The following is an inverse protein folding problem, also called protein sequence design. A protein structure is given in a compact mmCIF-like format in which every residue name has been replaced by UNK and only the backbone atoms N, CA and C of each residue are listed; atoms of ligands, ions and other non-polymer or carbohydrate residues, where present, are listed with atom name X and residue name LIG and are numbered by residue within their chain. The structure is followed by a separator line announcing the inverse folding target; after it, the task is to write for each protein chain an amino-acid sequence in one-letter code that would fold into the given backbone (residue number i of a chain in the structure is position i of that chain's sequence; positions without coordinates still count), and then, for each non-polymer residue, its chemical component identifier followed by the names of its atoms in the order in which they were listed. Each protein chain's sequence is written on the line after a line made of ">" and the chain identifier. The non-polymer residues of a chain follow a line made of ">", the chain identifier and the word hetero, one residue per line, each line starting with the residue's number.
data_IF_676759940632
#
_entry.id   IF_676759940632
#
_cell.length_a   1.000
_cell.length_b   1.000
_cell.length_c   1.000
_cell.angle_alpha   90.00
_cell.angle_beta   90.00
_cell.angle_gamma   90.00
#
_symmetry.space_group_name_H-M   'P 1'
#
loop_
_entity.id
_entity.type
_entity.pdbx_description
1 polymer ?
#
# COMPACT_ATOMS: atom_id res chain seq x y z
N UNK A 1 15.27 8.98 -33.92
CA UNK A 1 14.65 9.39 -32.65
C UNK A 1 14.74 8.33 -31.66
N UNK A 2 15.25 8.26 -30.23
CA UNK A 2 15.45 7.64 -29.45
C UNK A 2 14.27 6.89 -28.49
N UNK A 3 14.55 5.78 -27.35
CA UNK A 3 12.87 5.81 -27.34
C UNK A 3 12.31 6.73 -26.33
N UNK A 4 10.95 6.42 -26.28
CA UNK A 4 10.45 8.04 -25.49
C UNK A 4 10.87 7.56 -23.53
N UNK A 5 11.02 6.20 -23.68
CA UNK A 5 11.57 5.83 -21.85
C UNK A 5 12.45 4.62 -22.43
N UNK A 6 13.75 5.18 -21.90
CA UNK A 6 14.41 3.75 -21.63
C UNK A 6 15.53 3.67 -20.20
N UNK A 7 15.83 2.90 -19.65
CA UNK A 7 16.64 2.45 -18.92
C UNK A 7 18.40 1.87 -19.08
N UNK A 8 19.40 3.10 -19.02
CA UNK A 8 20.43 3.22 -19.27
C UNK A 8 21.33 3.10 -18.09
N UNK A 9 22.63 1.96 -18.68
CA UNK A 9 23.51 1.72 -17.34
C UNK A 9 24.90 2.47 -17.65
N UNK A 10 25.23 3.19 -17.21
CA UNK A 10 26.53 4.38 -17.33
C UNK A 10 27.50 3.41 -15.98
N UNK A 11 28.36 2.48 -16.40
CA UNK A 11 29.63 2.08 -15.36
C UNK A 11 28.08 0.86 -14.96
N UNK A 12 28.22 1.55 -13.32
CA UNK A 12 27.51 0.28 -12.37
C UNK A 12 25.76 0.87 -12.09
N UNK A 13 26.02 1.69 -12.43
CA UNK A 13 24.90 3.27 -12.21
C UNK A 13 23.99 2.40 -13.29
N UNK A 14 22.30 2.81 -13.02
CA UNK A 14 20.98 2.68 -13.56
C UNK A 14 20.46 3.97 -13.79
N UNK A 15 20.22 4.19 -14.68
CA UNK A 15 19.31 5.41 -14.79
C UNK A 15 17.88 5.66 -15.87
N UNK A 16 16.88 5.90 -15.37
CA UNK A 16 15.66 5.57 -15.87
C UNK A 16 15.44 6.97 -16.87
N UNK A 17 15.99 7.01 -18.04
CA UNK A 17 15.08 9.00 -18.98
C UNK A 17 14.20 8.09 -19.59
N UNK A 18 13.33 9.96 -19.60
CA UNK A 18 12.49 9.81 -20.32
C UNK A 18 12.45 11.10 -21.27
N UNK A 19 12.57 10.95 -22.53
CA UNK A 19 12.77 11.99 -23.62
C UNK A 19 13.91 12.19 -23.64
N UNK A 20 14.64 11.84 -23.04
CA UNK A 20 16.45 11.89 -22.66
C UNK A 20 16.47 12.84 -21.52
N UNK A 21 15.72 13.28 -20.68
CA UNK A 21 15.94 13.55 -19.25
C UNK A 21 15.48 12.59 -18.37
N UNK A 22 16.95 12.47 -17.22
CA UNK A 22 17.09 11.74 -16.02
C UNK A 22 15.88 11.85 -15.36
N UNK A 23 14.95 10.58 -15.02
CA UNK A 23 13.73 10.56 -14.66
C UNK A 23 13.47 9.40 -13.06
N UNK A 24 13.94 9.97 -12.21
CA UNK A 24 13.47 9.63 -10.70
C UNK A 24 11.95 9.54 -10.18
N UNK A 25 11.80 8.81 -10.28
CA UNK A 25 10.07 8.13 -10.29
C UNK A 25 9.97 8.57 -8.03
N UNK A 26 9.12 9.35 -8.49
CA UNK A 26 8.40 10.39 -7.45
C UNK A 26 6.59 9.86 -7.39
N UNK A 27 6.44 8.66 -7.25
CA UNK A 27 5.09 7.61 -7.51
C UNK A 27 3.91 7.71 -6.50
N UNK A 28 2.87 7.75 -6.69
CA UNK A 28 1.67 7.46 -5.78
C UNK A 28 1.47 6.15 -6.77
N UNK A 29 1.08 4.95 -5.95
CA UNK A 29 0.08 3.78 -6.24
C UNK A 29 -1.64 3.77 -6.26
N UNK A 30 -2.03 4.26 -7.06
CA UNK A 30 -3.89 4.48 -6.57
C UNK A 30 -4.81 5.06 -7.96
N UNK A 31 -6.17 5.31 -7.62
CA UNK A 31 -7.00 5.30 -8.86
C UNK A 31 -7.40 7.20 -8.71
N UNK A 32 -6.94 7.89 -7.45
CA UNK A 32 -7.49 8.47 -7.06
C UNK A 32 -6.76 9.81 -6.87
N UNK A 33 -7.02 11.33 -6.88
CA UNK A 33 -6.62 12.45 -5.99
C UNK A 33 -4.83 12.94 -6.89
N UNK A 34 -4.85 12.41 -8.55
CA UNK A 34 -3.80 12.75 -9.13
C UNK A 34 -3.31 14.15 -8.96
N UNK A 35 -4.23 15.65 -8.94
CA UNK A 35 -4.00 16.30 -8.57
C UNK A 35 -2.90 17.10 -7.68
N UNK A 36 -3.63 15.71 -6.58
CA UNK A 36 -3.02 16.18 -5.36
C UNK A 36 -1.48 15.58 -5.32
N UNK A 37 -0.85 14.31 -6.26
CA UNK A 37 -0.02 14.10 -6.49
C UNK A 37 1.07 14.84 -6.89
N UNK A 38 0.83 15.64 -8.27
CA UNK A 38 1.05 16.95 -9.05
C UNK A 38 1.43 18.12 -8.17
N UNK A 39 0.56 18.47 -7.21
CA UNK A 39 0.97 19.87 -6.68
C UNK A 39 1.92 19.48 -5.45
N UNK A 40 2.11 17.86 -5.25
CA UNK A 40 3.05 17.67 -4.01
C UNK A 40 4.44 17.07 -4.52
N UNK A 41 4.76 17.58 -5.72
CA UNK A 41 6.00 17.32 -6.52
C UNK A 41 6.09 15.98 -6.49
N UNK A 42 4.88 15.53 -7.00
CA UNK A 42 4.90 13.84 -7.33
C UNK A 42 4.68 14.03 -8.87
N UNK A 43 5.21 13.12 -9.83
CA UNK A 43 5.37 12.59 -11.12
C UNK A 43 4.97 11.62 -11.56
N UNK A 44 4.25 10.64 -10.75
CA UNK A 44 3.93 9.34 -11.62
C UNK A 44 3.05 8.92 -10.79
N UNK A 45 1.82 7.78 -11.46
CA UNK A 45 1.17 7.17 -10.73
C UNK A 45 1.27 5.83 -11.33
N UNK A 46 0.79 4.54 -10.64
CA UNK A 46 0.95 3.48 -10.77
C UNK A 46 -0.87 2.82 -10.38
N UNK A 47 -1.24 1.99 -11.81
CA UNK A 47 -2.17 1.40 -11.59
C UNK A 47 -1.99 -0.18 -12.07
N UNK A 48 -3.05 -1.23 -11.80
CA UNK A 48 -2.79 -2.45 -11.39
C UNK A 48 -3.32 -3.46 -12.83
N UNK A 49 -4.14 -2.75 -13.33
CA UNK A 49 -4.84 -3.17 -14.46
C UNK A 49 -5.26 -2.01 -15.98
N UNK A 50 -5.68 -2.89 -16.81
CA UNK A 50 -6.18 -2.00 -17.78
C UNK A 50 -7.65 -2.30 -17.69
N UNK A 51 -8.82 -1.47 -18.04
CA UNK A 51 -10.34 -1.75 -18.43
C UNK A 51 -11.11 -0.52 -18.83
N UNK A 52 -11.68 -0.07 -18.71
CA UNK A 52 -12.99 0.88 -19.42
C UNK A 52 -13.18 2.37 -18.71
N UNK A 53 -11.89 2.12 -18.11
CA UNK A 53 -11.59 3.69 -17.31
C UNK A 53 -10.26 4.31 -17.32
N UNK A 54 -9.60 3.10 -17.79
CA UNK A 54 -7.95 3.30 -18.04
C UNK A 54 -7.58 4.37 -19.38
N UNK A 55 -8.32 5.06 -20.75
CA UNK A 55 -7.95 6.13 -21.06
C UNK A 55 -8.29 6.91 -20.77
N UNK A 56 -9.54 7.40 -19.51
CA UNK A 56 -10.10 8.52 -18.47
C UNK A 56 -8.37 8.81 -17.53
N UNK A 57 -8.27 7.80 -16.93
CA UNK A 57 -6.79 7.39 -16.12
C UNK A 57 -5.53 8.36 -16.59
N UNK A 58 -5.37 7.78 -17.60
CA UNK A 58 -4.27 8.04 -18.38
C UNK A 58 -4.36 9.51 -19.32
N UNK A 59 -5.43 10.25 -19.62
CA UNK A 59 -5.43 11.33 -20.02
C UNK A 59 -5.73 12.40 -18.78
N UNK A 60 -6.43 12.21 -17.46
CA UNK A 60 -6.03 12.72 -16.42
C UNK A 60 -4.60 12.78 -15.68
N UNK A 61 -3.84 11.94 -15.99
CA UNK A 61 -2.68 12.11 -14.92
C UNK A 61 -2.09 12.36 -16.09
N UNK A 62 -2.20 12.66 -17.71
CA UNK A 62 -1.37 13.40 -18.78
C UNK A 62 -1.80 14.80 -18.15
N UNK A 63 -3.28 15.26 -17.82
CA UNK A 63 -3.43 16.46 -18.03
C UNK A 63 -3.04 17.46 -16.46
N UNK A 64 -2.21 16.47 -15.75
CA UNK A 64 -1.77 16.80 -14.56
C UNK A 64 0.07 16.97 -14.77
N UNK A 65 0.32 16.15 -15.87
CA UNK A 65 1.92 16.15 -16.09
C UNK A 65 2.42 15.12 -15.70
N UNK A 66 1.99 14.06 -15.01
CA UNK A 66 2.05 12.84 -14.31
C UNK A 66 2.31 11.89 -15.22
N UNK A 67 3.26 10.97 -15.21
CA UNK A 67 3.02 9.13 -15.96
C UNK A 67 2.52 8.86 -15.52
N UNK A 68 2.39 7.08 -16.21
CA UNK A 68 1.81 6.06 -15.54
C UNK A 68 2.56 4.80 -15.87
N UNK A 69 3.14 4.36 -14.65
CA UNK A 69 3.07 2.83 -14.47
C UNK A 69 1.76 2.02 -15.04
N UNK A 70 1.77 1.52 -15.75
CA UNK A 70 0.67 1.00 -16.40
C UNK A 70 0.41 -0.45 -16.05
N UNK A 71 -0.29 -1.25 -15.32
CA UNK A 71 -0.52 -2.52 -15.14
C UNK A 71 -1.14 -3.35 -15.99
N UNK A 72 -0.44 -4.59 -17.00
CA UNK A 72 -1.44 -5.63 -17.45
C UNK A 72 -1.94 -6.90 -16.56
N UNK A 73 -2.86 -7.27 -16.71
CA UNK A 73 -3.57 -8.39 -15.43
C UNK A 73 -3.02 -8.99 -15.90
N UNK A 74 -2.32 -9.91 -15.30
CA UNK A 74 -1.81 -11.69 -15.36
C UNK A 74 -2.37 -12.40 -14.79
N UNK A 75 -3.56 -13.34 -15.07
CA UNK A 75 -3.89 -14.44 -14.45
C UNK A 75 -3.66 -15.20 -13.23
N UNK A 76 -4.26 -15.04 -12.17
CA UNK A 76 -3.03 -16.21 -11.01
C UNK A 76 -3.32 -17.54 -11.04
N UNK A 77 -2.60 -18.25 -10.80
CA UNK A 77 -2.59 -20.10 -10.34
C UNK A 77 -3.92 -19.94 -8.80
N UNK A 78 -3.34 -19.48 -8.03
CA UNK A 78 -4.61 -19.15 -7.30
C UNK A 78 -5.84 -19.07 -7.32
N UNK A 79 -6.06 -18.51 -8.63
CA UNK A 79 -7.55 -18.30 -9.05
C UNK A 79 -8.25 -19.09 -10.23
N UNK A 80 -7.30 -20.41 -10.53
CA UNK A 80 -7.44 -21.62 -11.18
C UNK A 80 -7.02 -21.57 -12.25
N UNK A 81 -6.07 -20.50 -12.72
CA UNK A 81 -5.44 -20.51 -13.88
C UNK A 81 -4.20 -21.31 -13.97
N UNK A 82 -3.90 -22.70 -15.39
CA UNK A 82 -2.98 -23.33 -15.26
C UNK A 82 -1.62 -23.02 -16.54
N UNK A 83 -0.83 -22.65 -16.14
CA UNK A 83 0.41 -21.64 -17.01
C UNK A 83 0.75 -22.99 -18.04
N UNK A 84 0.37 -24.48 -17.64
CA UNK A 84 1.26 -25.61 -18.21
C UNK A 84 -0.29 -25.61 -19.54
N UNK A 85 -1.35 -25.04 -19.88
CA UNK A 85 -2.70 -24.87 -20.75
C UNK A 85 -1.82 -24.15 -21.81
N UNK A 86 -0.94 -24.59 -23.33
CA UNK A 86 -0.98 -23.74 -23.96
C UNK A 86 -1.90 -22.55 -24.50
N UNK A 87 -3.00 -23.07 -24.51
CA UNK A 87 -4.29 -22.34 -25.25
C UNK A 87 -4.30 -21.18 -24.50
N UNK A 88 -4.70 -21.71 -23.44
CA UNK A 88 -5.19 -20.52 -22.24
C UNK A 88 -3.86 -19.04 -22.10
N UNK A 89 -2.57 -19.85 -22.34
CA UNK A 89 -1.61 -18.97 -22.32
C UNK A 89 -1.15 -18.11 -23.52
N UNK A 90 -1.68 -18.78 -24.45
CA UNK A 90 -1.74 -17.83 -25.47
C UNK A 90 -2.50 -16.77 -25.69
N UNK A 91 -3.76 -17.16 -25.63
CA UNK A 91 -4.72 -16.08 -25.37
C UNK A 91 -5.08 -14.96 -24.22
N UNK A 92 -3.99 -15.41 -22.95
CA UNK A 92 -3.84 -14.24 -22.13
C UNK A 92 -3.21 -13.91 -23.06
N UNK A 93 -1.97 -13.87 -23.55
CA UNK A 93 -0.95 -12.80 -24.28
C UNK A 93 -1.22 -12.03 -25.49
N UNK A 94 -2.71 -12.62 -26.59
CA UNK A 94 -3.17 -12.19 -27.44
C UNK A 94 -4.28 -10.78 -26.58
N UNK A 95 -5.23 -11.28 -25.74
CA UNK A 95 -5.78 -10.23 -24.77
C UNK A 95 -4.99 -8.95 -24.24
N UNK A 96 -3.64 -9.44 -23.65
CA UNK A 96 -2.47 -8.36 -23.43
C UNK A 96 -2.23 -7.91 -24.28
N UNK A 97 -1.84 -8.35 -25.83
CA UNK A 97 -1.40 -7.86 -26.92
C UNK A 97 -2.38 -6.46 -27.13
N UNK A 98 -3.72 -6.67 -27.48
CA UNK A 98 -4.97 -5.94 -27.78
C UNK A 98 -4.52 -4.49 -26.38
N UNK A 99 -4.76 -4.27 -25.59
CA UNK A 99 -4.32 -3.50 -24.43
C UNK A 99 -2.96 -3.09 -24.89
N UNK A 100 -1.67 -3.21 -25.68
CA UNK A 100 -0.72 -2.81 -25.41
C UNK A 100 -0.74 -2.10 -26.73
N UNK A 101 -1.10 -2.61 -27.77
CA UNK A 101 -1.76 -1.46 -28.92
C UNK A 101 -2.86 -0.25 -28.83
N UNK A 102 -3.63 -0.44 -28.02
CA UNK A 102 -4.57 0.46 -27.86
C UNK A 102 -3.69 1.68 -26.70
N UNK A 103 -2.86 1.35 -25.47
CA UNK A 103 -2.28 2.49 -24.96
C UNK A 103 -0.65 2.60 -25.05
N UNK A 104 0.02 1.68 -25.89
CA UNK A 104 1.13 2.15 -26.21
C UNK A 104 1.88 3.44 -26.75
N UNK A 105 0.89 4.10 -27.37
CA UNK A 105 1.13 5.81 -28.10
C UNK A 105 0.12 6.84 -26.72
N UNK A 106 -0.06 6.66 -25.69
CA UNK A 106 -0.36 7.37 -24.71
C UNK A 106 0.83 8.26 -24.21
N UNK A 107 0.98 9.72 -24.10
CA UNK A 107 2.10 10.26 -23.73
C UNK A 107 2.41 10.56 -22.52
N UNK A 108 1.66 9.97 -21.31
CA UNK A 108 1.24 9.30 -20.11
C UNK A 108 2.20 8.11 -19.44
N UNK A 109 2.39 7.28 -20.75
CA UNK A 109 3.58 5.87 -20.44
C UNK A 109 4.39 5.82 -19.94
N UNK A 110 4.42 5.19 -19.21
CA UNK A 110 5.75 5.36 -18.49
C UNK A 110 6.59 4.40 -18.71
N UNK A 111 5.85 3.05 -18.07
CA UNK A 111 6.56 1.42 -18.48
C UNK A 111 4.76 0.36 -18.34
N UNK A 112 5.19 -0.55 -19.06
CA UNK A 112 4.16 -1.71 -18.62
C UNK A 112 4.97 -2.56 -17.31
N UNK A 113 3.60 -3.46 -16.32
CA UNK A 113 3.91 -3.85 -16.00
C UNK A 113 3.19 -5.23 -15.31
N UNK A 114 3.89 -5.99 -16.20
CA UNK A 114 3.36 -7.54 -16.51
C UNK A 114 3.37 -8.45 -15.26
N UNK A 115 2.04 -7.70 -15.05
CA UNK A 115 1.21 -9.29 -13.61
C UNK A 115 1.83 -8.52 -12.53
N UNK A 116 0.98 -8.99 -11.32
CA UNK A 116 1.56 -8.73 -9.82
C UNK A 116 1.21 -9.88 -9.02
N UNK A 117 2.22 -9.95 -8.54
CA UNK A 117 2.60 -11.56 -7.33
C UNK A 117 2.00 -12.57 -7.58
N UNK A 118 2.58 -12.66 -9.22
CA UNK A 118 2.06 -13.96 -9.87
C UNK A 118 2.40 -15.54 -9.24
N UNK A 119 3.29 -15.76 -8.12
CA UNK A 119 3.64 -16.57 -7.14
C UNK A 119 3.03 -16.86 -6.14
N UNK A 120 2.35 -15.84 -5.44
CA UNK A 120 1.82 -15.73 -4.45
C UNK A 120 0.51 -16.85 -4.29
N UNK A 121 0.72 -17.87 -3.34
CA UNK A 121 -0.15 -19.10 -3.63
C UNK A 121 -0.22 -19.95 -4.50
N UNK A 122 1.00 -19.75 -5.59
CA UNK A 122 1.19 -20.82 -6.77
C UNK A 122 2.44 -21.44 -6.62
N UNK A 123 2.90 -22.38 -7.10
CA UNK A 123 3.86 -23.39 -7.81
C UNK A 123 4.26 -23.58 -9.03
N UNK A 124 3.55 -23.02 -10.32
CA UNK A 124 3.83 -23.17 -11.33
C UNK A 124 5.06 -22.61 -12.16
N UNK A 125 5.90 -22.45 -12.21
CA UNK A 125 7.23 -21.97 -12.74
C UNK A 125 7.17 -21.65 -13.85
N UNK A 126 6.44 -21.94 -14.96
CA UNK A 126 6.26 -21.36 -16.36
C UNK A 126 5.41 -20.32 -16.29
N UNK A 127 4.76 -19.76 -15.12
CA UNK A 127 4.12 -18.11 -15.12
C UNK A 127 5.36 -17.05 -15.74
N UNK A 128 6.73 -17.75 -15.49
CA UNK A 128 7.83 -16.51 -16.01
C UNK A 128 7.86 -17.10 -17.37
N UNK A 129 7.79 -18.36 -18.15
CA UNK A 129 8.03 -18.37 -19.40
C UNK A 129 6.77 -17.66 -19.82
N UNK A 130 5.51 -16.96 -19.46
CA UNK A 130 4.71 -16.62 -19.64
C UNK A 130 4.63 -15.04 -19.46
N UNK A 131 5.34 -14.27 -18.49
CA UNK A 131 5.71 -13.44 -18.32
C UNK A 131 6.38 -12.72 -19.18
N UNK A 132 7.53 -13.29 -19.62
CA UNK A 132 8.51 -13.36 -20.44
C UNK A 132 7.97 -13.32 -21.91
N UNK A 133 7.23 -13.92 -22.78
CA UNK A 133 6.78 -14.09 -23.76
C UNK A 133 5.77 -12.64 -24.00
N UNK A 134 4.99 -12.53 -23.10
CA UNK A 134 4.37 -10.85 -22.73
C UNK A 134 5.36 -10.05 -22.98
N UNK A 135 6.32 -9.83 -22.36
CA UNK A 135 7.38 -8.94 -22.18
C UNK A 135 8.01 -8.72 -23.65
N UNK A 136 8.47 -9.85 -24.61
CA UNK A 136 9.23 -9.73 -25.58
C UNK A 136 8.38 -9.53 -26.19
N UNK A 137 6.65 -9.57 -26.29
CA UNK A 137 5.80 -8.94 -27.32
C UNK A 137 5.55 -7.86 -27.11
N UNK A 138 5.74 -7.22 -25.98
CA UNK A 138 5.51 -5.55 -25.54
C UNK A 138 6.99 -5.15 -26.27
N UNK A 139 8.00 -5.34 -26.66
CA UNK A 139 9.13 -4.45 -26.85
C UNK A 139 9.26 -4.79 -28.52
N UNK A 140 8.70 -6.01 -29.08
CA UNK A 140 8.15 -5.88 -30.83
C UNK A 140 6.84 -5.01 -31.09
N UNK A 141 6.00 -4.20 -29.79
CA UNK A 141 5.47 -3.85 -30.79
C UNK A 141 5.43 -2.34 -30.10
N UNK A 142 6.05 -2.23 -29.37
CA UNK A 142 6.56 -0.95 -28.16
C UNK A 142 7.50 -0.57 -27.62
N UNK A 143 8.26 -0.30 -28.62
CA UNK A 143 9.91 -0.32 -28.04
C UNK A 143 10.47 0.85 -27.52
N UNK A 144 9.34 1.90 -27.07
CA UNK A 144 9.22 3.32 -26.53
C UNK A 144 9.44 2.90 -25.18
N UNK A 145 8.83 2.16 -24.21
CA UNK A 145 8.85 1.48 -22.87
C UNK A 145 9.28 0.22 -22.50
N UNK A 146 10.06 0.72 -21.16
CA UNK A 146 10.39 -0.65 -20.20
C UNK A 146 9.35 -1.51 -20.04
N UNK A 147 9.42 -2.83 -19.63
CA UNK A 147 8.36 -3.55 -18.92
C UNK A 147 9.10 -4.11 -17.82
N UNK A 148 8.42 -4.13 -16.76
CA UNK A 148 8.58 -4.87 -15.35
C UNK A 148 8.13 -5.97 -15.29
N UNK A 149 8.05 -6.59 -13.93
CA UNK A 149 6.99 -7.72 -13.22
C UNK A 149 7.34 -7.13 -11.65
N UNK A 150 6.69 -7.39 -10.98
CA UNK A 150 6.03 -7.36 -9.55
C UNK A 150 5.97 -8.38 -8.91
N UNK A 151 7.15 -8.65 -7.83
CA UNK A 151 7.17 -9.31 -6.67
C UNK A 151 6.99 -8.90 -5.24
N UNK A 152 6.23 -9.66 -4.23
CA UNK A 152 6.50 -9.30 -2.72
C UNK A 152 7.85 -9.58 -2.28
N UNK A 153 8.76 -8.09 -1.77
CA UNK A 153 9.72 -8.34 -1.22
C UNK A 153 10.82 -8.97 -2.23
N UNK A 154 11.74 -9.63 -1.62
CA UNK A 154 12.83 -10.05 -2.31
C UNK A 154 12.88 -11.58 -2.33
N UNK A 155 11.60 -12.47 -2.61
CA UNK A 155 11.74 -13.65 -2.30
C UNK A 155 12.99 -14.26 -3.24
N UNK A 156 14.08 -15.05 -2.84
CA UNK A 156 15.34 -14.93 -3.54
C UNK A 156 15.34 -15.98 -4.74
N UNK A 157 14.52 -16.96 -4.51
CA UNK A 157 14.38 -18.45 -5.55
C UNK A 157 13.30 -17.34 -6.68
N UNK A 158 12.75 -17.26 -5.91
CA UNK A 158 11.95 -16.55 -6.85
C UNK A 158 12.24 -14.94 -8.35
N UNK A 159 12.93 -14.44 -7.71
CA UNK A 159 13.89 -13.54 -8.15
C UNK A 159 14.62 -14.13 -9.33
N UNK A 160 15.52 -14.87 -8.75
CA UNK A 160 16.30 -15.99 -9.72
C UNK A 160 15.78 -16.60 -10.55
N UNK A 161 14.24 -17.23 -10.26
CA UNK A 161 13.71 -17.61 -11.77
C UNK A 161 13.44 -16.54 -12.60
N UNK A 162 12.67 -15.43 -12.18
CA UNK A 162 12.58 -14.15 -13.10
C UNK A 162 14.17 -13.76 -13.90
N UNK A 163 14.68 -14.10 -13.09
CA UNK A 163 16.29 -13.46 -14.10
C UNK A 163 16.49 -14.82 -15.00
N UNK A 164 16.35 -15.85 -14.64
CA UNK A 164 16.22 -17.07 -15.77
C UNK A 164 15.78 -17.38 -16.50
N UNK A 165 14.18 -17.05 -16.01
CA UNK A 165 13.10 -17.10 -17.12
C UNK A 165 12.66 -15.97 -17.55
N UNK A 166 12.72 -15.14 -17.40
CA UNK A 166 12.15 -13.76 -18.38
C UNK A 166 12.99 -12.29 -18.78
N UNK A 167 14.15 -13.02 -19.17
CA UNK A 167 15.20 -11.95 -19.97
C UNK A 167 14.92 -10.78 -20.49
N UNK A 168 13.60 -10.86 -20.82
CA UNK A 168 13.00 -9.79 -21.82
C UNK A 168 12.65 -8.56 -20.67
N UNK A 169 12.29 -8.72 -19.34
CA UNK A 169 11.71 -8.17 -18.27
C UNK A 169 13.40 -7.03 -18.66
N UNK A 170 13.29 -5.55 -18.11
CA UNK A 170 13.79 -4.65 -17.77
C UNK A 170 14.21 -3.86 -16.57
N UNK A 171 13.27 -3.99 -15.53
CA UNK A 171 13.27 -3.49 -14.73
C UNK A 171 12.26 -4.66 -13.43
N UNK A 172 12.76 -4.78 -12.18
CA UNK A 172 12.11 -5.64 -11.03
C UNK A 172 11.30 -4.41 -10.53
N UNK A 173 10.28 -4.69 -9.98
CA UNK A 173 9.05 -4.12 -9.44
C UNK A 173 8.86 -4.43 -7.81
N UNK A 174 8.97 -4.08 -6.32
CA UNK A 174 8.77 -4.60 -5.76
C UNK A 174 7.63 -4.43 -5.02
N UNK A 175 7.21 -4.92 -4.48
CA UNK A 175 5.87 -4.51 -3.17
C UNK A 175 6.58 -4.75 -2.30
N UNK A 176 6.84 -3.87 -1.28
CA UNK A 176 7.63 -4.05 0.25
C UNK A 176 7.33 -2.89 1.41
N UNK A 177 6.43 -3.39 2.27
CA UNK A 177 6.41 -2.63 3.45
C UNK A 177 7.36 -2.71 4.58
N UNK A 178 7.11 -3.52 5.74
CA UNK A 178 8.37 -3.48 7.03
C UNK A 178 9.41 -4.46 6.42
N UNK A 179 9.56 -5.10 5.38
CA UNK A 179 11.46 -5.79 5.04
C UNK A 179 11.97 -4.30 3.90
N UNK A 180 11.21 -3.49 3.61
CA UNK A 180 11.73 -2.78 2.81
C UNK A 180 13.11 -1.84 3.24
N UNK A 181 13.71 -2.22 4.76
CA UNK A 181 14.68 -1.60 5.45
C UNK A 181 15.59 -2.38 4.75
N UNK A 182 15.87 -3.72 4.31
CA UNK A 182 16.81 -4.00 4.49
C UNK A 182 17.10 -4.85 2.63
N UNK A 183 15.97 -3.92 2.11
CA UNK A 183 15.83 -5.02 0.76
C UNK A 183 16.99 -4.63 0.06
N UNK A 184 17.73 -3.62 -0.26
CA UNK A 184 19.04 -3.67 -1.45
C UNK A 184 19.83 -4.49 -1.06
N UNK A 185 19.85 -5.39 0.13
CA UNK A 185 20.75 -6.28 0.40
C UNK A 185 20.62 -7.53 0.10
N UNK A 186 19.39 -7.81 0.34
CA UNK A 186 18.78 -8.84 -0.19
C UNK A 186 18.44 -9.53 -1.42
N UNK A 187 18.29 -7.87 -2.15
CA UNK A 187 18.35 -8.40 -3.89
C UNK A 187 19.67 -7.90 -4.35
N UNK A 188 20.93 -7.53 -3.44
CA UNK A 188 22.28 -8.28 -3.67
C UNK A 188 22.84 -9.62 -3.53
N UNK A 189 21.89 -10.40 -2.57
CA UNK A 189 22.08 -11.69 -2.36
C UNK A 189 21.26 -12.71 -3.63
N UNK A 190 20.68 -11.45 -4.85
CA UNK A 190 19.89 -12.93 -5.55
C UNK A 190 20.96 -12.48 -7.20
N UNK A 191 20.12 -13.28 -8.35
CA UNK A 191 21.09 -13.28 -9.45
C UNK A 191 20.43 -12.16 -10.16
N UNK A 192 19.92 -10.97 -9.75
CA UNK A 192 19.00 -9.99 -10.36
C UNK A 192 20.07 -8.78 -10.25
N UNK A 193 21.00 -8.80 -11.52
CA UNK A 193 21.83 -7.40 -11.18
C UNK A 193 21.34 -6.22 -12.27
N UNK A 194 20.02 -5.70 -12.48
CA UNK A 194 19.51 -4.87 -13.02
C UNK A 194 18.87 -3.78 -11.82
N UNK A 195 18.34 -2.73 -12.33
CA UNK A 195 17.40 -1.69 -11.56
C UNK A 195 16.40 -2.31 -11.18
N UNK A 196 15.97 -1.47 -10.14
CA UNK A 196 14.54 -1.94 -9.59
C UNK A 196 13.72 -0.76 -9.42
N UNK A 197 12.59 -1.08 -8.89
CA UNK A 197 11.38 0.23 -8.72
C UNK A 197 10.69 -0.80 -7.37
N UNK A 198 10.29 0.27 -6.22
CA UNK A 198 9.48 0.11 -5.29
C UNK A 198 7.78 -0.01 -5.64
N UNK A 199 7.39 -0.68 -5.93
CA UNK A 199 6.19 -0.14 -6.89
C UNK A 199 4.74 -0.21 -5.36
N UNK A 200 5.07 -0.31 -4.54
CA UNK A 200 4.07 -0.40 -3.58
C UNK A 200 5.37 0.09 -2.31
N UNK A 201 5.18 0.80 -1.40
CA UNK A 201 6.01 1.49 0.67
C UNK A 201 4.77 2.12 0.74
N UNK A 202 4.78 1.61 1.80
CA UNK A 202 3.82 2.53 3.32
C UNK A 202 3.66 2.19 4.74
N UNK A 203 2.58 2.14 5.40
CA UNK A 203 2.63 1.14 6.77
C UNK A 203 3.08 0.23 6.37
N UNK A 204 3.40 -0.25 7.92
CA UNK A 204 3.47 -1.97 7.93
C UNK A 204 2.27 -3.05 7.40
N UNK A 205 2.48 -4.10 6.22
CA UNK A 205 1.65 -4.54 6.27
C UNK A 205 0.71 -5.60 7.26
N UNK A 206 -0.16 -5.85 7.39
CA UNK A 206 -1.22 -6.85 8.52
C UNK A 206 -0.48 -8.16 8.55
N UNK A 207 0.04 -8.88 7.94
CA UNK A 207 1.16 -9.82 8.11
C UNK A 207 1.86 -9.76 8.95
N UNK A 208 2.56 -8.58 9.15
CA UNK A 208 3.93 -8.15 9.49
C UNK A 208 4.09 -7.88 11.16
N UNK A 209 2.39 -7.44 11.41
CA UNK A 209 2.47 -7.13 12.65
C UNK A 209 2.06 -7.93 14.05
N UNK A 210 2.25 -7.90 15.08
CA UNK A 210 1.62 -8.75 16.51
C UNK A 210 0.07 -8.81 16.28
N UNK A 211 -0.10 -9.65 16.79
CA UNK A 211 -1.93 -9.74 16.79
C UNK A 211 -2.39 -10.35 18.36
N UNK A 212 -3.35 -10.08 18.68
CA UNK A 212 -4.42 -10.54 19.65
C UNK A 212 -4.22 -12.28 19.72
N UNK A 213 -4.35 -12.42 20.96
CA UNK A 213 -4.75 -13.91 20.64
C UNK A 213 -6.21 -14.16 19.91
N UNK A 214 -6.72 -13.46 20.13
CA UNK A 214 -8.09 -13.46 18.68
C UNK A 214 -7.80 -13.28 17.46
N UNK A 215 -6.41 -13.09 17.06
CA UNK A 215 -5.38 -13.43 15.93
C UNK A 215 -6.43 -11.66 14.94
N UNK A 216 -6.51 -10.60 15.72
CA UNK A 216 -6.66 -9.39 15.28
C UNK A 216 -5.65 -9.06 14.98
N UNK A 217 -4.90 -8.08 13.99
CA UNK A 217 -3.51 -7.85 13.69
C UNK A 217 -3.66 -6.25 14.69
N UNK A 218 -2.37 -5.68 15.16
CA UNK A 218 -2.60 -4.57 15.89
C UNK A 218 -1.69 -4.09 14.48
N UNK A 219 -2.89 -2.66 14.39
CA UNK A 219 -2.35 -1.79 13.25
C UNK A 219 -1.70 -0.52 13.97
N UNK A 220 -0.90 0.36 13.04
CA UNK A 220 -0.19 1.51 13.13
C UNK A 220 -0.96 2.62 13.68
N UNK A 221 -0.87 3.58 13.99
CA UNK A 221 -1.10 4.79 14.05
C UNK A 221 -0.97 5.30 12.76
N UNK A 222 -2.19 6.57 12.77
CA UNK A 222 -1.43 7.38 10.95
C UNK A 222 0.07 8.04 11.00
N UNK A 223 0.25 8.04 12.83
CA UNK A 223 1.68 9.34 13.41
C UNK A 223 2.81 8.13 12.99
N UNK A 224 2.88 6.72 13.22
CA UNK A 224 3.61 5.51 13.03
C UNK A 224 3.47 5.54 11.98
N UNK A 225 2.87 5.28 11.10
CA UNK A 225 3.28 4.75 9.40
C UNK A 225 3.62 5.47 8.96
N UNK A 226 3.08 7.25 9.35
CA UNK A 226 4.43 7.93 8.30
C UNK A 226 5.10 7.95 8.80
N UNK A 227 5.66 8.34 9.78
CA UNK A 227 7.44 8.30 10.76
C UNK A 227 7.89 6.81 10.30
N UNK A 228 7.29 5.25 10.07
CA UNK A 228 7.83 4.10 9.32
C UNK A 228 8.15 4.14 8.00
N UNK A 229 6.82 4.96 7.12
CA UNK A 229 7.25 5.28 5.95
C UNK A 229 8.26 5.88 5.04
N UNK A 230 8.46 7.12 5.90
CA UNK A 230 9.86 8.08 5.87
C UNK A 230 11.16 7.41 6.27
N UNK A 231 11.07 7.09 7.03
CA UNK A 231 12.43 5.92 7.10
C UNK A 231 13.19 5.05 6.45
N UNK A 232 11.93 4.36 5.75
CA UNK A 232 12.11 3.35 5.06
C UNK A 232 12.12 3.70 3.09
N UNK A 233 11.68 5.13 3.13
CA UNK A 233 12.47 5.74 1.93
C UNK A 233 13.43 6.16 1.83
N UNK A 234 13.98 6.87 3.32
CA UNK A 234 15.18 7.67 3.04
C UNK A 234 16.55 6.43 3.16
N UNK A 235 16.03 5.42 4.06
CA UNK A 235 16.86 4.35 4.49
C UNK A 235 17.47 2.98 2.96
N UNK A 236 15.94 3.20 2.25
CA UNK A 236 16.51 2.32 0.94
C UNK A 236 16.55 2.89 -0.28
N UNK A 237 15.22 3.89 -0.68
CA UNK A 237 14.74 4.20 -2.21
C UNK A 237 16.39 5.40 -2.19
N UNK A 238 16.25 6.42 -1.43
CA UNK A 238 17.34 7.49 -1.69
C UNK A 238 18.76 6.53 -1.29
N UNK A 239 18.52 5.41 -0.35
CA UNK A 239 20.33 5.07 -0.47
C UNK A 239 20.88 4.38 -1.85
N UNK A 240 19.78 3.48 -2.10
CA UNK A 240 20.74 2.98 -3.21
C UNK A 240 20.50 3.53 -5.03
N UNK A 241 20.75 4.67 -4.85
CA UNK A 241 20.82 5.84 -6.18
C UNK A 241 21.54 4.90 -7.37
N UNK A 242 21.88 4.01 -7.56
CA UNK A 242 22.73 3.11 -8.72
C UNK A 242 21.86 2.51 -9.16
N UNK A 243 21.08 1.66 -8.36
CA UNK A 243 20.01 0.30 -8.95
C UNK A 243 18.56 1.00 -8.76
N UNK A 244 17.96 1.65 -7.65
CA UNK A 244 16.71 1.79 -7.30
C UNK A 244 16.08 3.25 -8.17
N UNK A 245 15.34 2.85 -8.87
CA UNK A 245 14.65 4.37 -10.26
C UNK A 245 13.73 4.62 -9.61
N UNK A 246 13.41 4.96 -7.87
CA UNK A 246 12.43 5.50 -7.51
C UNK A 246 11.34 4.68 -6.58
N UNK A 247 10.06 5.07 -6.21
CA UNK A 247 9.08 4.66 -5.50
C UNK A 247 7.33 4.85 -6.21
N UNK A 248 6.46 4.09 -5.23
CA UNK A 248 5.27 4.27 -5.45
C UNK A 248 4.65 4.48 -3.73
N UNK A 249 4.37 5.36 -3.64
CA UNK A 249 3.21 5.32 -2.23
C UNK A 249 1.80 4.39 -1.92
N UNK A 250 1.73 4.18 -0.71
CA UNK A 250 0.47 2.65 -1.29
C UNK A 250 -0.34 2.60 0.24
N UNK A 251 -1.76 2.89 -0.16
CA UNK A 251 -2.36 3.16 -1.00
C UNK A 251 -2.69 4.80 -1.31
N UNK A 252 -2.48 5.69 -2.58
CA UNK A 252 -3.38 7.20 -2.51
C UNK A 252 -4.34 7.33 -2.52
N UNK A 253 -5.21 7.55 -1.80
CA UNK A 253 -6.54 7.82 -1.44
C UNK A 253 -6.88 6.69 -0.39
N UNK A 254 -8.33 6.37 -0.58
CA UNK A 254 -8.62 5.43 0.15
C UNK A 254 -9.56 3.85 -0.45
N UNK A 255 -8.56 2.71 -0.03
CA UNK A 255 -9.15 1.45 0.27
C UNK A 255 -9.63 1.04 1.67
N UNK A 256 -10.79 0.21 1.58
CA UNK A 256 -10.94 -0.73 2.97
C UNK A 256 -9.76 -2.13 2.19
N UNK A 257 -8.88 -2.25 2.97
CA UNK A 257 -7.86 -3.30 3.35
C UNK A 257 -7.62 -3.69 4.20
N UNK A 258 -8.23 -4.96 4.85
CA UNK A 258 -8.44 -5.54 6.10
C UNK A 258 -9.40 -4.61 7.24
N UNK A 259 -9.07 -3.21 7.60
CA UNK A 259 -9.52 -1.74 7.80
C UNK A 259 -10.03 -0.89 7.45
N UNK A 260 -10.59 0.08 7.39
CA UNK A 260 -10.68 1.16 6.85
C UNK A 260 -9.27 2.02 6.75
N UNK A 261 -8.51 1.84 7.62
CA UNK A 261 -7.27 3.13 7.52
C UNK A 261 -6.16 2.17 7.52
N UNK A 262 -5.84 0.80 7.17
CA UNK A 262 -4.79 -0.05 6.88
C UNK A 262 -3.96 0.42 6.16
N UNK A 263 -3.91 0.73 4.62
CA UNK A 263 -3.23 1.29 3.84
C UNK A 263 -3.43 2.79 3.43
N UNK A 264 -4.84 3.14 3.74
CA UNK A 264 -5.29 4.35 3.18
C UNK A 264 -4.63 5.31 3.63
N UNK A 265 -3.91 6.27 3.23
CA UNK A 265 -2.93 7.60 2.88
C UNK A 265 -4.44 8.62 3.25
N UNK A 266 -5.42 8.57 2.93
CA UNK A 266 -6.68 9.24 3.01
C UNK A 266 -7.91 8.45 3.37
N UNK A 267 -8.70 9.50 3.70
CA UNK A 267 -9.91 9.04 4.01
C UNK A 267 -10.63 8.71 2.78
N UNK A 268 -11.73 8.35 2.78
CA UNK A 268 -13.11 8.28 1.89
C UNK A 268 -13.87 9.20 1.22
N UNK A 269 -13.37 10.39 2.35
CA UNK A 269 -14.21 11.92 2.38
C UNK A 269 -12.83 12.89 2.07
N UNK A 270 -11.22 12.14 1.65
CA UNK A 270 -10.19 12.83 1.02
C UNK A 270 -9.17 13.80 2.11
N UNK A 271 -9.87 13.74 3.15
CA UNK A 271 -8.68 14.25 4.29
C UNK A 271 -7.42 13.06 4.58
N UNK A 272 -6.23 14.24 4.95
CA UNK A 272 -4.95 13.67 4.47
C UNK A 272 -4.07 12.93 5.83
N UNK A 273 -3.66 11.74 5.75
CA UNK A 273 -2.98 11.50 6.66
C UNK A 273 -1.48 12.22 6.85
N UNK A 274 -1.09 11.93 7.82
CA UNK A 274 0.47 12.61 7.64
C UNK A 274 1.49 11.87 7.11
N UNK A 275 1.16 10.68 6.60
CA UNK A 275 1.71 9.78 5.33
C UNK A 275 1.70 10.78 4.06
N UNK A 276 0.50 11.50 3.70
CA UNK A 276 0.48 12.61 2.60
C UNK A 276 1.02 13.33 2.67
N UNK A 277 1.56 13.86 3.75
CA UNK A 277 2.87 15.23 4.34
C UNK A 277 4.01 14.78 4.41
N UNK A 278 4.33 13.39 4.69
CA UNK A 278 5.64 13.16 4.60
C UNK A 278 5.89 12.95 3.40
N UNK A 279 4.90 12.23 2.53
CA UNK A 279 5.34 12.29 0.21
C UNK A 279 5.47 13.59 0.19
N UNK A 280 4.40 14.52 0.69
CA UNK A 280 4.51 15.96 0.14
C UNK A 280 5.80 16.96 0.23
N UNK A 281 6.97 16.61 1.27
CA UNK A 281 7.65 16.70 1.88
C UNK A 281 9.39 16.24 1.18
N UNK A 282 8.83 14.86 1.04
CA UNK A 282 9.87 14.58 0.17
C UNK A 282 9.99 14.76 -1.29
N UNK A 283 8.63 14.71 -1.89
CA UNK A 283 9.02 15.25 -3.60
C UNK A 283 8.94 16.66 -3.64
N UNK A 284 8.59 17.74 -2.27
CA UNK A 284 8.63 18.96 -3.53
C UNK A 284 10.03 19.51 -2.30
N UNK A 285 10.26 18.84 -1.17
CA UNK A 285 11.84 19.58 -0.06
C UNK A 285 10.82 20.66 0.64
N UNK A 286 9.25 20.85 0.67
CA UNK A 286 8.67 22.47 1.21
C UNK A 286 8.05 21.38 2.42
N UNK A 287 7.97 22.18 3.26
CA UNK A 287 7.52 22.10 4.45
C UNK A 287 6.33 23.25 5.22
N UNK A 288 5.95 24.40 4.02
CA UNK A 288 5.00 25.48 4.46
C UNK A 288 3.77 24.93 3.99
N UNK A 289 3.19 23.72 4.86
CA UNK A 289 1.44 23.62 5.19
C UNK A 289 1.23 23.37 6.24
N UNK A 290 -0.20 23.39 6.44
CA UNK A 290 -0.85 23.21 7.78
C UNK A 290 -0.61 20.96 7.80
N UNK A 291 0.08 21.01 9.40
CA UNK A 291 0.60 19.70 9.18
C UNK A 291 -0.53 18.85 10.35
N UNK A 292 -0.69 18.15 9.78
CA UNK A 292 -1.47 16.35 10.30
C UNK A 292 -1.75 16.65 11.95
N UNK A 293 -2.88 16.25 12.46
CA UNK A 293 -2.65 15.75 13.67
C UNK A 293 -1.75 14.95 13.72
N UNK A 294 -1.24 14.97 15.36
CA UNK A 294 -0.29 13.80 15.25
C UNK A 294 -0.66 12.59 16.89
N UNK A 295 -0.83 11.42 16.40
CA UNK A 295 -1.16 10.60 17.97
C UNK A 295 -0.58 9.82 18.06
N UNK A 296 0.09 10.17 19.72
CA UNK A 296 0.64 9.80 20.64
C UNK A 296 0.61 7.92 20.52
N UNK A 297 -1.00 7.49 20.74
CA UNK A 297 -1.21 6.46 21.47
C UNK A 297 -2.90 6.49 21.59
N UNK A 298 -3.28 5.87 21.42
CA UNK A 298 -4.96 5.29 21.94
C UNK A 298 -4.83 3.71 22.76
N UNK A 299 -5.40 4.43 24.15
CA UNK A 299 -6.03 3.56 25.06
C UNK A 299 -7.64 3.47 25.26
N UNK A 300 -7.88 2.19 25.85
CA UNK A 300 -9.34 1.39 26.59
C UNK A 300 -8.70 1.23 27.96
N UNK A 301 -9.45 1.60 29.00
CA UNK A 301 -9.38 1.26 30.11
C UNK A 301 -7.68 1.71 30.67
N UNK A 302 -6.97 2.49 29.92
CA UNK A 302 -5.90 2.93 30.47
C UNK A 302 -4.60 1.86 30.36
N UNK A 303 -5.15 0.72 29.12
CA UNK A 303 -4.51 -0.54 28.59
C UNK A 303 -4.10 0.15 27.28
N UNK A 304 -2.85 -0.18 26.80
CA UNK A 304 -2.42 -0.24 25.29
C UNK A 304 -2.86 -1.76 24.15
N UNK A 305 -2.85 -1.58 23.46
CA UNK A 305 -3.50 -3.01 22.63
C UNK A 305 -2.75 -4.02 22.11
N UNK A 306 -1.35 -3.91 22.45
CA UNK A 306 -0.37 -4.59 23.16
C UNK A 306 -0.76 -5.31 24.14
N UNK A 307 -1.64 -4.96 25.15
CA UNK A 307 -1.81 -5.88 26.54
C UNK A 307 -3.33 -7.13 26.45
N UNK A 308 -3.51 -6.65 25.18
CA UNK A 308 -5.27 -7.17 24.63
C UNK A 308 -6.32 -7.25 25.53
N UNK A 309 -7.44 -6.34 25.93
CA UNK A 309 -8.26 -6.05 26.42
C UNK A 309 -9.79 -6.69 26.37
N UNK A 310 -10.00 -7.36 27.48
CA UNK A 310 -11.34 -8.01 27.32
C UNK A 310 -12.52 -7.46 27.77
N UNK A 311 -13.61 -7.27 27.63
CA UNK A 311 -14.53 -6.07 28.09
C UNK A 311 -15.32 -7.10 28.66
N UNK A 312 -16.65 -6.61 29.90
CA UNK A 312 -18.24 -7.93 29.81
C UNK A 312 -18.76 -6.89 28.78
N UNK A 313 -20.03 -7.93 28.38
CA UNK A 313 -21.23 -7.40 27.57
C UNK A 313 -21.82 -6.26 28.07
N UNK A 314 -21.66 -4.84 27.45
CA UNK A 314 -22.22 -3.49 28.09
C UNK A 314 -21.79 -3.19 29.41
N UNK A 315 -20.58 -3.55 29.69
CA UNK A 315 -19.29 -2.74 30.26
C UNK A 315 -19.26 -1.34 29.87
N UNK A 316 -19.55 -0.28 30.18
CA UNK A 316 -19.02 1.14 30.36
C UNK A 316 -17.49 0.90 30.21
N UNK A 317 -16.88 2.01 29.22
CA UNK A 317 -15.36 1.66 29.21
C UNK A 317 -14.53 2.94 28.88
N UNK A 318 -13.85 3.55 29.50
CA UNK A 318 -13.37 4.61 28.51
C UNK A 318 -12.48 5.11 28.08
N UNK A 319 -11.86 5.34 26.97
CA UNK A 319 -11.13 5.45 25.59
C UNK A 319 -10.55 6.36 25.67
N UNK A 320 -9.52 6.79 25.22
CA UNK A 320 -8.63 8.34 24.96
C UNK A 320 -7.75 8.06 24.06
N UNK A 321 -7.45 8.83 23.15
CA UNK A 321 -7.08 9.45 22.28
C UNK A 321 -5.78 10.21 22.69
N UNK A 322 -4.35 10.13 22.76
CA UNK A 322 -4.02 11.29 23.24
C UNK A 322 -3.04 11.28 21.93
N UNK A 323 -3.40 12.93 21.36
CA UNK A 323 -3.08 13.54 20.03
C UNK A 323 -2.73 15.39 20.19
N UNK A 324 -1.93 15.65 19.30
CA UNK A 324 -1.91 17.22 19.14
C UNK A 324 -1.75 17.88 17.71
N UNK A 325 -1.66 18.84 17.57
CA UNK A 325 -1.45 19.54 16.11
C UNK A 325 -0.34 20.38 16.41
N UNK A 326 0.33 19.88 15.65
CA UNK A 326 1.17 20.53 15.00
C UNK A 326 1.50 22.04 15.00
N UNK A 327 0.47 22.67 14.18
CA UNK A 327 0.22 23.83 14.22
C UNK A 327 -0.33 24.53 14.89
N UNK A 328 -1.20 24.20 16.04
CA UNK A 328 -1.89 24.86 17.02
C UNK A 328 -3.44 24.71 16.97
N UNK A 329 -3.82 23.91 15.58
CA UNK A 329 -5.42 23.71 15.38
C UNK A 329 -6.27 23.13 16.54
N UNK A 330 -7.42 23.51 16.46
CA UNK A 330 -8.42 23.03 17.11
C UNK A 330 -8.78 21.43 17.11
N UNK A 331 -8.56 20.34 18.01
CA UNK A 331 -8.79 19.28 17.14
C UNK A 331 -10.18 18.27 17.75
N UNK A 332 -10.92 17.71 16.71
CA UNK A 332 -12.25 17.35 16.93
C UNK A 332 -12.05 16.06 16.73
N UNK A 333 -12.38 14.54 17.35
CA UNK A 333 -12.53 13.36 17.68
C UNK A 333 -13.90 12.95 16.94
N UNK A 334 -13.70 12.18 16.19
CA UNK A 334 -14.90 11.01 15.96
C UNK A 334 -14.48 9.85 15.90
N UNK A 335 -15.50 9.00 16.59
CA UNK A 335 -15.33 7.68 16.90
C UNK A 335 -16.39 6.47 16.34
N UNK A 336 -15.93 5.67 16.52
CA UNK A 336 -16.94 4.47 15.13
C UNK A 336 -16.03 2.74 16.02
N UNK A 337 -17.25 2.37 16.17
CA UNK A 337 -16.96 0.86 16.59
C UNK A 337 -17.70 0.09 15.54
N UNK A 338 -16.36 -0.35 15.13
CA UNK A 338 -16.79 -1.74 14.08
C UNK A 338 -16.85 -3.04 14.74
N UNK A 339 -17.22 -4.80 14.40
CA UNK A 339 -17.12 -5.77 14.35
C UNK A 339 -15.53 -5.99 14.00
N UNK A 340 -14.82 -6.66 14.44
CA UNK A 340 -13.67 -7.02 14.17
C UNK A 340 -13.84 -7.78 12.41
N UNK A 341 -12.96 -7.96 11.68
CA UNK A 341 -12.73 -8.20 10.28
C UNK A 341 -12.00 -9.62 9.56
N UNK A 342 -10.86 -9.85 11.04
CA UNK A 342 -10.19 -11.11 11.23
C UNK A 342 -11.09 -11.84 11.76
N UNK A 343 -11.32 -13.42 11.35
CA UNK A 343 -11.94 -14.31 11.91
C UNK A 343 -11.52 -14.57 12.78
N UNK A 344 -11.74 -15.39 13.85
CA UNK A 344 -11.01 -15.45 15.24
C UNK A 344 -9.98 -17.05 15.61
N UNK A 345 -10.14 -17.56 13.82
CA UNK A 345 -9.04 -18.36 13.99
C UNK A 345 -7.71 -17.63 12.90
N UNK A 346 -7.98 -16.39 12.60
CA UNK A 346 -7.37 -16.02 11.47
C UNK A 346 -6.76 -16.06 10.10
N UNK A 347 -7.96 -17.46 9.83
CA UNK A 347 -8.32 -17.87 8.66
C UNK A 347 -8.96 -17.39 7.60
N UNK A 348 -9.78 -15.90 8.02
CA UNK A 348 -10.78 -15.17 6.89
C UNK A 348 -10.51 -13.53 7.52
N UNK A 349 -10.70 -12.59 6.61
CA UNK A 349 -10.59 -11.37 6.31
C UNK A 349 -11.52 -10.52 5.85
N UNK A 350 -12.62 -10.03 6.21
CA UNK A 350 -13.65 -9.36 6.00
C UNK A 350 -13.67 -8.41 4.67
N UNK A 351 -14.11 -8.90 3.10
CA UNK A 351 -13.42 -8.49 2.03
C UNK A 351 -14.17 -6.76 2.26
N UNK A 352 -15.33 -6.50 2.91
CA UNK A 352 -16.12 -5.14 3.03
C UNK A 352 -15.99 -4.85 4.52
N UNK A 353 -16.52 -3.37 4.41
CA UNK A 353 -16.54 -2.55 5.95
C UNK A 353 -17.84 -3.29 6.43
N UNK A 354 -17.35 -3.25 7.71
CA UNK A 354 -18.50 -3.94 8.23
C UNK A 354 -19.41 -2.50 9.00
N UNK A 355 -20.57 -2.76 8.97
CA UNK A 355 -21.21 -1.56 9.83
C UNK A 355 -20.63 -1.14 10.65
N UNK A 356 -21.05 0.01 11.34
CA UNK A 356 -20.64 0.69 12.58
C UNK A 356 -21.57 -0.25 13.34
N UNK A 357 -21.62 -0.15 14.89
CA UNK A 357 -22.13 -0.58 16.32
C UNK A 357 -23.05 0.63 16.62
N UNK A 358 -24.20 1.03 16.87
CA UNK A 358 -24.88 1.47 16.77
C UNK A 358 -25.26 1.83 18.34
N UNK A 359 -25.44 2.67 19.13
CA UNK A 359 -25.13 3.15 20.86
C UNK A 359 -23.96 2.36 21.26
N UNK A 360 -23.18 1.94 20.65
CA UNK A 360 -21.82 1.77 21.45
C UNK A 360 -20.84 2.60 21.88
N UNK A 361 -21.18 4.18 21.38
CA UNK A 361 -20.41 5.45 21.51
C UNK A 361 -21.30 6.19 22.13
N UNK A 362 -21.11 6.57 23.55
CA UNK A 362 -22.33 7.30 24.31
C UNK A 362 -21.69 8.66 24.53
N UNK A 363 -21.03 9.09 25.11
CA UNK A 363 -20.99 10.22 25.83
C UNK A 363 -19.45 10.54 25.03
N UNK A 364 -18.83 11.49 24.34
CA UNK A 364 -17.71 11.88 24.12
C UNK A 364 -17.23 13.28 24.77
N UNK A 365 -15.79 13.34 25.08
CA UNK A 365 -15.61 14.45 26.31
C UNK A 365 -14.13 14.93 25.64
N UNK A 366 -14.08 15.99 24.88
CA UNK A 366 -12.65 16.34 24.53
C UNK A 366 -12.06 15.11 23.48
N UNK A 367 -11.05 14.63 23.65
CA UNK A 367 -10.21 13.22 23.12
C UNK A 367 -10.91 11.96 23.42
N UNK A 368 -11.57 11.99 24.39
CA UNK A 368 -12.24 10.77 25.34
C UNK A 368 -13.48 10.29 25.04
N UNK A 369 -13.97 9.06 25.24
CA UNK A 369 -15.70 8.67 25.31
C UNK A 369 -15.75 7.16 25.98
N UNK A 370 -16.82 7.40 26.30
CA UNK A 370 -17.83 6.23 27.01
C UNK A 370 -17.60 5.48 25.92
N UNK A 371 -17.16 4.29 25.77
CA UNK A 371 -18.17 3.23 24.71
C UNK A 371 -18.33 1.84 26.00
N UNK A 372 -19.67 1.70 25.29
CA UNK A 372 -20.37 0.65 25.84
C UNK A 372 -20.25 -0.49 24.78
N UNK A 373 -19.59 -1.77 25.49
CA UNK A 373 -19.10 -2.86 24.77
C UNK A 373 -20.50 -3.42 24.10
N UNK A 374 -20.36 -4.21 23.10
CA UNK A 374 -21.68 -4.76 22.82
C UNK A 374 -22.21 -5.99 23.61
N UNK A 375 -23.32 -6.66 23.46
CA UNK A 375 -23.96 -7.48 23.86
C UNK A 375 -23.58 -9.29 23.52
N UNK A 376 -23.25 -8.99 22.21
CA UNK A 376 -22.64 -10.37 21.58
C UNK A 376 -20.95 -10.64 22.09
N UNK A 377 -20.61 -12.13 22.52
CA UNK A 377 -19.26 -12.11 22.52
C UNK A 377 -19.10 -11.92 21.20
N UNK A 378 -17.45 -11.54 21.46
CA UNK A 378 -16.87 -11.80 19.83
C UNK A 378 -16.01 -10.52 20.12
N UNK A 379 -14.39 -10.36 18.48
CA UNK A 379 -13.92 -9.22 18.60
C UNK A 379 -14.56 -8.17 17.79
N UNK A 380 -14.01 -7.01 18.67
CA UNK A 380 -14.47 -5.67 18.11
C UNK A 380 -13.29 -4.47 18.03
N UNK A 381 -13.35 -3.74 17.17
CA UNK A 381 -12.24 -2.67 16.84
C UNK A 381 -12.73 -1.46 17.22
N UNK A 382 -12.54 -0.60 17.81
CA UNK A 382 -12.56 0.83 18.14
C UNK A 382 -11.54 1.66 17.42
N UNK A 383 -12.38 2.35 16.35
CA UNK A 383 -10.99 3.56 15.63
C UNK A 383 -11.38 5.35 16.44
N UNK A 384 -10.39 6.08 16.30
CA UNK A 384 -10.50 7.12 16.52
C UNK A 384 -10.06 7.70 15.33
N UNK A 385 -10.66 9.02 15.07
CA UNK A 385 -10.16 9.85 13.54
C UNK A 385 -10.17 11.23 14.06
N UNK A 386 -9.00 11.70 14.03
CA UNK A 386 -8.83 13.32 14.89
C UNK A 386 -8.32 14.04 13.62
N UNK A 387 -9.29 15.02 13.41
CA UNK A 387 -9.32 16.22 12.66
C UNK A 387 -9.05 17.53 13.01
N UNK A 388 -8.32 18.17 12.61
CA UNK A 388 -7.86 19.62 12.58
C UNK A 388 -8.58 20.54 11.87
N UNK A 389 -9.74 20.16 11.07
CA UNK A 389 -10.42 21.41 10.60
C UNK A 389 -9.69 21.68 9.00
N UNK A 390 -8.63 21.94 8.93
CA UNK A 390 -8.07 21.96 8.00
C UNK A 390 -7.31 21.11 6.60
N UNK A 391 -7.89 20.07 6.75
CA UNK A 391 -8.29 18.86 5.45
C UNK A 391 -7.31 18.10 5.67
N UNK A 392 -6.64 17.95 7.07
CA UNK A 392 -6.07 16.46 7.70
C UNK A 392 -6.86 15.80 8.69
N UNK A 393 -6.28 14.60 8.77
CA UNK A 393 -6.70 13.72 9.86
C UNK A 393 -5.59 12.83 10.57
N UNK A 394 -5.76 12.28 11.29
CA UNK A 394 -5.30 11.02 12.14
C UNK A 394 -5.81 9.86 12.43
N UNK A 395 -5.43 9.01 12.86
CA UNK A 395 -6.58 7.44 12.82
C UNK A 395 -5.21 6.95 13.72
N UNK A 396 -6.25 6.16 14.84
CA UNK A 396 -5.51 5.13 15.64
C UNK A 396 -6.75 4.26 15.81
N UNK A 397 -6.77 2.86 15.89
CA UNK A 397 -7.46 2.23 16.07
C UNK A 397 -7.25 0.97 17.50
N UNK A 398 -8.19 0.22 17.93
CA UNK A 398 -7.84 -0.59 19.55
C UNK A 398 -8.68 -2.00 19.21
N UNK A 399 -8.24 -2.83 19.19
CA UNK A 399 -8.80 -3.92 18.84
C UNK A 399 -9.37 -4.78 20.49
N UNK A 400 -10.20 -4.98 20.66
CA UNK A 400 -11.12 -5.65 21.79
C UNK A 400 -11.51 -6.71 21.62
N UNK A 401 -12.02 -7.67 22.77
CA UNK A 401 -12.95 -8.80 23.05
C UNK A 401 -14.17 -8.45 23.83
N UNK A 402 -15.10 -8.38 23.72
CA UNK A 402 -16.10 -9.23 24.43
C UNK A 402 -16.78 -9.89 24.55
N UNK A 403 -16.51 -11.57 26.07
CA UNK A 403 -16.90 -12.49 26.40
C UNK A 403 -17.40 -12.40 27.44
N UNK A 404 -18.39 -12.62 27.81
CA UNK A 404 -19.70 -13.47 28.99
C UNK A 404 -18.88 -13.83 30.51
N UNK A 405 -18.93 -13.33 31.35
CA UNK A 405 -18.17 -14.39 32.60
C UNK A 405 -16.50 -14.28 32.47
N UNK A 406 -16.09 -13.10 32.19
CA UNK A 406 -14.44 -12.90 31.83
C UNK A 406 -14.52 -12.50 32.94
N UNK A 407 -13.63 -12.71 34.24
CA UNK A 407 -12.45 -11.60 35.17
C UNK A 407 -11.95 -10.89 34.71
N UNK A 408 -11.03 -11.02 33.69
CA UNK A 408 -9.96 -10.20 33.09
C UNK A 408 -10.09 -9.13 32.47
N UNK A 409 -9.38 -8.16 33.00
CA UNK A 409 -9.61 -7.21 31.68
C UNK A 409 -8.45 -6.81 30.56
N UNK A 410 -7.23 -7.65 30.48
CA UNK A 410 -6.37 -7.63 29.67
C UNK A 410 -5.45 -9.30 29.99
N UNK A 411 -5.43 -9.52 28.57
CA UNK A 411 -4.29 -11.15 28.95
C UNK A 411 -3.57 -10.53 29.87
N UNK A 412 -2.47 -9.97 30.25
CA UNK A 412 -1.85 -10.11 31.57
C UNK A 412 -2.31 -10.21 32.28
N UNK A 413 -3.87 -10.51 32.91
CA UNK A 413 -3.84 -10.88 34.32
C UNK A 413 -4.23 -12.41 34.46
N UNK A 414 -4.25 -12.96 32.84
CA UNK A 414 -4.10 -14.46 33.07
C UNK A 414 -2.55 -15.36 33.44
N UNK A 415 -1.69 -14.62 33.72
CA UNK A 415 -0.36 -14.97 34.06
C UNK A 415 -0.63 -14.40 35.57
#
# INVERSE_FOLDING_TARGET
>A
MGRTVEVVKEGDKYTLYRNGEPYFIRGAAGYEHFDKVAAYGGNSIRIWHTDEDTPRILDEAHKQGLTVMLGLWMEREREGFNYYDKDDVAAQKERLRAEVLKYKDHPALLMWVVGNELYAEGSNVKVWDAVNGVAEMIHEIDPNHPTTTTVMNVPKQVVNLINRRCPAIDILSINSFGALHDLPAELRDTNWDGPYVIAEFGGRGYWETYTTWWYAPIEQTSSEKAAFARERYENTVLADPDRCLGAYAFIWGYKYETTPTWFSIMTETGEETEMAQVMREIWSGKRDFNRAPHIAYLSLKDIFPSDQVYLQPGELSTAAVFASDPDGDSLQVKWELLPETVSEDGNAIKEQKPDIIPGAIQQADGNSVTLKAPQRDGAYRLYAYVYDGQGNVATANFPFYVKAGNKFSSALDFY
#
